data_IF_752510190190
#
_entry.id   IF_752510190190
#
_cell.length_a   1.000
_cell.length_b   1.000
_cell.length_c   1.000
_cell.angle_alpha   90.00
_cell.angle_beta   90.00
_cell.angle_gamma   90.00
#
_symmetry.space_group_name_H-M   'P 1'
#
loop_
_entity.id
_entity.type
_entity.pdbx_description
1 polymer ?
#
# COMPACT_ATOMS: atom_id res chain seq x y z
N UNK A 1 11.66 -4.82 0.07
CA UNK A 1 11.99 -3.88 -0.56
C UNK A 1 13.16 -3.00 -0.96
N UNK A 2 13.62 -3.00 0.49
CA UNK A 2 15.18 -1.96 -0.10
C UNK A 2 16.35 -2.87 -0.56
N UNK A 3 15.91 -4.18 -0.29
CA UNK A 3 17.56 -5.27 -0.97
C UNK A 3 17.39 -5.60 -2.39
N UNK A 4 16.23 -6.21 -3.10
CA UNK A 4 15.50 -5.77 -4.00
C UNK A 4 15.89 -4.39 -5.24
N UNK A 5 15.64 -3.19 -4.36
CA UNK A 5 15.68 -2.22 -4.79
C UNK A 5 17.41 -1.68 -5.21
N UNK A 6 18.05 -1.90 -4.44
CA UNK A 6 19.33 -1.64 -4.49
C UNK A 6 20.23 -2.43 -5.35
N UNK A 7 19.45 -3.78 -5.41
CA UNK A 7 20.17 -4.80 -6.41
C UNK A 7 19.99 -4.07 -7.86
N UNK A 8 18.47 -4.33 -7.93
CA UNK A 8 17.85 -3.95 -9.53
C UNK A 8 19.29 -2.42 -9.75
N UNK A 9 19.42 -1.37 -9.03
CA UNK A 9 20.09 -0.26 -8.96
C UNK A 9 20.97 -0.52 -9.38
N UNK A 10 22.08 -1.22 -8.98
CA UNK A 10 23.45 -1.54 -9.10
C UNK A 10 23.71 -2.57 -10.26
N UNK A 11 22.51 -2.78 -11.02
CA UNK A 11 22.58 -3.50 -12.32
C UNK A 11 22.80 -2.52 -13.43
N UNK A 12 22.26 -1.21 -12.79
CA UNK A 12 22.32 -0.42 -14.29
C UNK A 12 21.36 0.27 -14.45
N UNK A 13 20.41 -0.53 -13.80
CA UNK A 13 18.76 -0.03 -13.77
C UNK A 13 18.29 1.48 -13.46
N UNK A 14 17.56 2.46 -14.11
CA UNK A 14 17.60 3.56 -14.00
C UNK A 14 16.19 4.09 -13.95
N UNK A 15 14.93 3.00 -14.57
CA UNK A 15 14.05 3.41 -14.37
C UNK A 15 13.05 2.47 -13.55
N UNK A 16 12.97 2.64 -12.13
CA UNK A 16 12.86 1.43 -11.03
C UNK A 16 11.46 1.77 -10.73
N UNK A 17 10.18 1.44 -11.08
CA UNK A 17 9.31 1.05 -10.63
C UNK A 17 8.42 0.37 -9.30
N UNK A 18 8.14 0.75 -8.21
CA UNK A 18 7.48 -0.53 -7.38
C UNK A 18 6.18 -0.53 -6.94
N UNK A 19 5.59 -2.16 -7.51
CA UNK A 19 4.41 -2.35 -7.56
C UNK A 19 3.80 -3.48 -5.91
N UNK A 20 2.93 -3.08 -5.37
CA UNK A 20 2.46 -3.42 -4.34
C UNK A 20 1.22 -3.76 -3.82
N UNK A 21 0.81 -4.83 -3.38
CA UNK A 21 -0.33 -4.79 -3.12
C UNK A 21 -0.73 -5.32 -1.23
N UNK A 22 -1.71 -4.51 -1.20
CA UNK A 22 -2.36 -4.84 0.57
C UNK A 22 -0.68 -3.97 1.33
N UNK A 23 -0.76 -5.36 2.23
CA UNK A 23 0.68 -5.28 2.85
C UNK A 23 1.94 -4.84 2.16
N UNK A 24 1.86 -5.35 0.83
CA UNK A 24 3.11 -4.92 -0.31
C UNK A 24 3.27 -3.67 -0.32
N UNK A 25 1.88 -2.89 -0.91
CA UNK A 25 1.91 -1.89 -0.66
C UNK A 25 2.13 -0.68 0.65
N UNK A 26 1.54 -1.16 1.74
CA UNK A 26 2.37 -0.74 2.34
C UNK A 26 3.76 -0.58 3.09
N UNK A 27 4.68 -1.84 2.97
CA UNK A 27 5.29 -2.03 3.26
C UNK A 27 6.50 -1.03 1.85
N UNK A 28 6.43 -0.73 1.13
CA UNK A 28 6.73 0.45 -0.06
C UNK A 28 6.81 1.40 0.68
N UNK A 29 5.49 2.15 0.79
CA UNK A 29 5.31 3.09 1.70
C UNK A 29 6.45 3.78 2.44
N UNK A 30 6.19 2.55 3.38
CA UNK A 30 7.40 2.33 4.57
C UNK A 30 9.13 2.78 4.10
N UNK A 31 9.43 2.02 2.92
CA UNK A 31 10.65 1.50 2.50
C UNK A 31 10.87 2.81 1.64
N UNK A 32 10.13 3.99 1.04
CA UNK A 32 10.33 4.64 0.62
C UNK A 32 10.78 5.60 1.53
N UNK A 33 9.71 5.95 2.37
CA UNK A 33 10.22 7.13 3.59
C UNK A 33 12.05 6.47 4.77
N UNK A 34 11.91 4.88 5.17
CA UNK A 34 12.60 4.82 6.32
C UNK A 34 14.01 4.93 5.57
N UNK A 35 14.19 4.20 4.10
CA UNK A 35 15.79 4.06 3.58
C UNK A 35 15.45 5.45 2.43
N UNK A 36 14.61 6.38 2.50
CA UNK A 36 15.05 7.17 1.71
C UNK A 36 15.00 6.89 -0.21
N UNK A 37 14.25 5.87 -0.28
CA UNK A 37 14.24 5.30 -1.99
C UNK A 37 13.87 6.53 -2.78
N UNK A 38 14.02 6.36 -4.06
CA UNK A 38 13.87 7.46 -5.06
C UNK A 38 13.73 6.40 -6.66
N UNK A 39 12.41 5.68 -6.28
CA UNK A 39 11.95 5.21 -7.34
C UNK A 39 11.24 6.16 -8.59
N UNK A 40 11.43 5.69 -9.60
CA UNK A 40 10.76 6.48 -10.94
C UNK A 40 9.26 6.89 -10.45
N UNK A 41 8.44 5.74 -9.76
CA UNK A 41 7.88 5.54 -9.27
C UNK A 41 6.96 4.53 -8.49
N UNK A 42 5.58 4.89 -7.69
CA UNK A 42 4.96 3.57 -7.37
C UNK A 42 4.04 3.31 -7.55
N UNK A 43 3.11 2.06 -7.41
CA UNK A 43 2.09 1.21 -7.52
C UNK A 43 1.64 0.98 -5.99
N UNK A 44 0.56 1.42 -5.72
CA UNK A 44 -0.02 0.96 -4.36
C UNK A 44 -1.34 0.86 -4.48
N UNK A 45 -1.39 -0.95 -4.57
CA UNK A 45 -2.77 -1.24 -4.76
C UNK A 45 -3.39 -1.71 -3.07
N UNK A 46 -4.99 -1.01 -2.76
CA UNK A 46 -5.62 -1.31 -1.35
C UNK A 46 -3.92 -0.92 -0.45
N UNK A 47 -3.86 -0.13 0.24
CA UNK A 47 -2.94 -0.50 0.70
C UNK A 47 -4.10 0.24 2.54
N UNK A 48 -3.80 -0.39 3.32
CA UNK A 48 -4.20 0.05 4.82
C UNK A 48 -3.94 1.06 5.49
N UNK A 49 -4.32 1.67 6.23
CA UNK A 49 -3.82 2.81 7.04
C UNK A 49 -2.95 2.66 8.57
N UNK A 50 -3.22 1.79 9.19
CA UNK A 50 -3.62 1.35 10.70
C UNK A 50 -3.07 -0.37 10.56
N UNK A 51 -2.11 -0.96 10.70
CA UNK A 51 -1.95 -2.06 10.78
C UNK A 51 -2.86 -2.58 12.03
N UNK A 52 -2.75 -1.81 13.28
CA UNK A 52 -4.45 -2.78 14.23
C UNK A 52 -5.45 -2.48 13.48
N UNK A 53 -5.94 -1.95 13.15
CA UNK A 53 -7.50 -1.54 12.41
C UNK A 53 -7.54 -2.84 11.26
N UNK A 54 -6.45 -2.57 10.38
CA UNK A 54 -6.27 -3.49 9.58
C UNK A 54 -6.24 -5.31 10.83
N UNK A 55 -5.28 -5.50 11.41
CA UNK A 55 -5.77 -6.78 11.65
C UNK A 55 -7.64 -7.00 12.45
N UNK A 56 -7.95 -5.38 13.15
CA UNK A 56 -9.35 -6.04 13.53
C UNK A 56 -10.22 -6.13 12.28
N UNK A 57 -10.02 -5.66 11.48
CA UNK A 57 -11.22 -5.68 10.22
C UNK A 57 -11.05 -7.28 9.89
N UNK A 58 -9.58 -7.89 9.24
CA UNK A 58 -8.94 -9.36 9.31
C UNK A 58 -9.91 -10.32 10.07
N UNK A 59 -9.83 -9.82 11.91
CA UNK A 59 -10.26 -10.34 12.43
C UNK A 59 -12.10 -10.98 12.60
N UNK A 60 -12.59 -9.66 11.73
CA UNK A 60 -13.86 -9.55 12.02
C UNK A 60 -14.04 -10.84 10.66
N UNK A 61 -13.32 -10.29 9.39
CA UNK A 61 -13.47 -11.29 8.21
C UNK A 61 -13.41 -12.82 8.79
N UNK A 62 -13.34 -13.13 9.94
CA UNK A 62 -13.27 -14.53 10.29
C UNK A 62 -14.04 -15.16 11.38
N UNK A 63 -14.96 -14.23 11.78
CA UNK A 63 -16.10 -13.93 12.97
C UNK A 63 -15.47 -14.13 14.07
N UNK A 64 -14.27 -13.43 14.32
CA UNK A 64 -13.74 -13.43 15.60
C UNK A 64 -13.94 -11.85 16.07
N UNK A 65 -14.25 -11.45 17.56
CA UNK A 65 -14.07 -10.43 18.47
C UNK A 65 -12.82 -9.70 17.85
N UNK A 66 -13.07 -8.40 17.37
CA UNK A 66 -11.81 -7.78 16.86
C UNK A 66 -10.70 -7.50 17.47
N UNK A 67 -10.55 -7.03 18.94
CA UNK A 67 -10.19 -6.90 19.98
C UNK A 67 -9.21 -8.29 20.35
N UNK A 68 -9.58 -9.45 20.55
CA UNK A 68 -9.83 -10.44 20.97
C UNK A 68 -8.58 -10.78 20.01
N UNK A 69 -8.70 -10.93 18.74
CA UNK A 69 -7.91 -11.15 17.28
C UNK A 69 -6.63 -10.35 17.22
N UNK A 70 -7.00 -9.19 17.46
CA UNK A 70 -6.08 -7.94 17.02
C UNK A 70 -4.86 -8.00 17.76
N UNK A 71 -5.43 -7.43 19.08
CA UNK A 71 -4.82 -7.12 20.52
C UNK A 71 -3.27 -8.12 20.69
N UNK A 72 -3.59 -9.46 20.77
CA UNK A 72 -2.40 -10.43 20.60
C UNK A 72 -1.90 -10.72 19.87
N UNK A 73 -2.22 -10.65 18.41
CA UNK A 73 -1.13 -10.40 17.25
C UNK A 73 -0.67 -9.23 17.44
N UNK A 74 -1.08 -8.79 17.22
CA UNK A 74 -0.58 -7.09 17.66
C UNK A 74 0.81 -7.14 18.65
N UNK A 75 0.85 -7.36 19.80
CA UNK A 75 1.50 -7.72 20.81
C UNK A 75 2.86 -8.53 20.36
N UNK A 76 2.49 -9.76 19.99
CA UNK A 76 3.50 -11.03 19.07
C UNK A 76 4.26 -10.26 18.37
N UNK A 77 3.61 -9.80 17.39
CA UNK A 77 4.04 -9.26 16.30
C UNK A 77 5.07 -7.83 16.99
N UNK A 78 4.87 -7.31 17.85
CA UNK A 78 5.78 -5.99 18.10
C UNK A 78 7.02 -6.71 19.44
N UNK A 79 6.92 -7.53 19.87
CA UNK A 79 7.70 -8.72 20.61
C UNK A 79 8.88 -9.53 19.71
N UNK A 80 8.10 -9.62 18.58
CA UNK A 80 8.91 -10.83 17.46
C UNK A 80 9.98 -9.94 16.47
N UNK A 81 9.13 -9.07 16.32
CA UNK A 81 9.71 -8.36 15.05
C UNK A 81 10.87 -6.73 15.62
N UNK A 82 10.55 -6.07 16.61
CA UNK A 82 11.10 -4.71 17.23
C UNK A 82 10.38 -4.18 16.67
N UNK A 83 9.08 -4.34 16.29
CA UNK A 83 8.56 -3.40 15.07
C UNK A 83 6.96 -2.24 15.30
N UNK A 84 7.31 -1.38 15.58
CA UNK A 84 6.12 -0.57 16.35
C UNK A 84 4.75 -0.65 15.72
N UNK A 85 4.12 -2.14 15.80
CA UNK A 85 3.03 -2.23 15.09
C UNK A 85 1.57 -1.09 15.90
N UNK A 86 2.01 -0.90 16.59
CA UNK A 86 0.73 0.03 17.08
C UNK A 86 0.64 1.62 16.95
N UNK A 87 2.30 2.29 16.03
CA UNK A 87 2.53 3.12 15.73
C UNK A 87 2.54 2.92 14.15
N UNK A 88 2.70 2.11 13.39
CA UNK A 88 2.01 2.25 12.21
C UNK A 88 1.37 2.43 11.80
N UNK A 89 1.32 3.57 10.85
CA UNK A 89 0.63 4.15 9.76
C UNK A 89 0.85 4.63 8.19
N UNK A 90 0.17 3.90 7.53
CA UNK A 90 1.07 4.09 6.42
C UNK A 90 0.65 5.90 5.92
N UNK A 91 0.12 6.53 6.13
CA UNK A 91 -0.73 8.08 6.29
C UNK A 91 0.93 8.63 6.87
N UNK A 92 1.09 8.03 7.80
CA UNK A 92 2.65 8.96 8.03
C UNK A 92 4.02 8.97 6.98
N UNK A 93 4.11 7.37 6.41
CA UNK A 93 5.12 7.54 6.04
C UNK A 93 5.00 8.01 4.40
N UNK A 94 3.56 8.40 3.96
CA UNK A 94 2.94 9.18 2.57
C UNK A 94 3.46 10.51 2.72
N UNK A 95 3.58 11.24 3.44
CA UNK A 95 3.94 12.21 3.92
C UNK A 95 5.51 12.87 3.45
N UNK A 96 6.17 11.84 3.28
CA UNK A 96 7.74 11.69 2.38
C UNK A 96 7.64 10.88 1.21
N UNK A 97 6.72 10.70 0.50
CA UNK A 97 6.54 10.15 -1.06
C UNK A 97 6.76 11.27 -2.06
N UNK A 98 7.61 11.81 -2.32
CA UNK A 98 8.10 12.33 -3.36
C UNK A 98 7.97 12.02 -4.99
N UNK A 99 7.72 10.56 -5.45
CA UNK A 99 7.74 10.08 -6.61
C UNK A 99 6.96 10.50 -6.73
N UNK A 100 6.18 9.86 -8.41
CA UNK A 100 4.91 9.73 -8.73
C UNK A 100 4.53 8.15 -7.88
N UNK A 101 3.12 8.34 -8.01
CA UNK A 101 1.97 7.62 -6.90
C UNK A 101 0.71 7.44 -7.89
N UNK A 102 0.35 5.91 -8.27
CA UNK A 102 -0.84 5.61 -8.44
C UNK A 102 -0.95 4.74 -7.60
N UNK A 103 -2.36 5.04 -6.07
CA UNK A 103 -2.85 4.39 -5.66
C UNK A 103 -4.14 4.31 -6.30
N UNK A 104 -4.45 2.34 -6.01
CA UNK A 104 -5.93 1.82 -6.56
C UNK A 104 -6.88 1.38 -5.01
N UNK A 105 -7.64 1.73 -5.48
CA UNK A 105 -8.35 0.98 -4.21
C UNK A 105 -10.43 0.50 -4.87
N UNK A 106 -10.71 0.02 -4.47
CA UNK A 106 -12.18 -0.83 -4.70
C UNK A 106 -12.95 -0.71 -4.08
N UNK A 107 -14.79 -0.72 -4.31
CA UNK A 107 -15.62 0.09 -3.14
C UNK A 107 -16.22 -1.16 -2.61
N UNK A 108 -16.17 -2.12 -2.78
CA UNK A 108 -16.48 -3.48 -2.13
C UNK A 108 -15.44 -4.09 -1.25
N UNK A 109 -14.32 -3.11 -1.00
CA UNK A 109 -13.02 -3.61 -0.21
C UNK A 109 -13.92 -3.42 1.22
N UNK A 110 -13.72 -4.72 2.03
CA UNK A 110 -14.21 -4.97 3.21
C UNK A 110 -12.47 -4.59 4.43
N UNK A 111 -11.84 -4.81 3.83
CA UNK A 111 -10.84 -4.99 4.74
C UNK A 111 -10.20 -3.23 4.91
N UNK A 112 -10.23 -2.43 3.89
CA UNK A 112 -9.92 -1.15 3.64
C UNK A 112 -10.87 -0.30 3.04
N UNK A 113 -10.65 0.87 4.07
CA UNK A 113 -12.09 1.51 3.68
C UNK A 113 -11.91 2.31 3.15
N UNK A 114 -12.61 3.20 2.27
CA UNK A 114 -12.56 4.60 1.52
C UNK A 114 -11.84 5.75 2.41
N UNK A 115 -11.86 5.93 3.61
CA UNK A 115 -11.42 7.05 4.24
C UNK A 115 -10.00 6.72 4.75
N UNK A 116 -10.00 5.77 4.51
CA UNK A 116 -8.38 4.78 4.91
C UNK A 116 -7.18 5.34 3.96
N UNK A 117 -8.05 5.08 2.66
CA UNK A 117 -7.69 5.56 1.15
C UNK A 117 -7.30 6.65 0.92
N UNK A 118 -8.48 7.81 1.04
CA UNK A 118 -8.35 8.91 0.73
C UNK A 118 -7.24 9.76 2.04
N UNK A 119 -6.91 9.16 3.28
CA UNK A 119 -6.14 9.64 4.20
C UNK A 119 -4.98 9.58 3.79
N UNK A 120 -4.83 8.22 3.29
CA UNK A 120 -3.33 8.13 2.47
C UNK A 120 -2.76 8.54 1.62
N UNK A 121 -3.60 8.69 0.36
CA UNK A 121 -3.80 9.98 -0.98
C UNK A 121 -3.74 10.91 -0.74
N UNK A 122 -4.17 12.00 0.38
CA UNK A 122 -4.07 12.94 0.89
C UNK A 122 -2.97 13.06 1.38
N UNK A 123 -2.08 12.21 2.31
CA UNK A 123 -0.98 12.23 3.24
C UNK A 123 0.24 12.40 1.77
N UNK A 124 -0.15 11.37 0.57
CA UNK A 124 0.69 11.32 -0.14
C UNK A 124 1.73 13.10 -0.24
N UNK A 125 2.67 13.48 -0.75
CA UNK A 125 3.49 14.77 -0.99
C UNK A 125 3.68 14.74 -2.29
N UNK A 126 3.87 14.06 -2.83
CA UNK A 126 3.84 14.05 -4.71
C UNK A 126 2.34 14.81 -4.99
N UNK A 127 3.19 15.98 -6.05
CA UNK A 127 1.95 16.43 -6.66
C UNK A 127 1.76 15.87 -8.10
N UNK A 128 2.84 15.00 -8.48
CA UNK A 128 1.97 13.68 -9.55
C UNK A 128 1.47 11.91 -8.63
N UNK A 129 0.27 12.70 -8.42
CA UNK A 129 -0.37 11.28 -7.60
C UNK A 129 -2.00 11.37 -8.24
N UNK A 130 -2.48 10.17 -8.72
CA UNK A 130 -3.49 9.78 -8.81
C UNK A 130 -4.46 8.46 -8.40
N UNK A 131 -5.46 8.83 -8.12
CA UNK A 131 -6.13 7.63 -6.84
C UNK A 131 -7.33 7.54 -8.42
N UNK A 132 -7.22 5.88 -8.95
CA UNK A 132 -7.85 4.77 -9.30
C UNK A 132 -8.85 4.26 -8.31
N UNK A 133 -10.38 4.32 -8.72
CA UNK A 133 -11.27 3.63 -8.08
C UNK A 133 -11.90 2.68 -8.69
N UNK A 134 -12.31 1.61 -8.65
CA UNK A 134 -12.62 0.20 -9.53
C UNK A 134 -13.96 0.18 -8.60
N UNK A 135 -15.11 0.16 -9.67
CA UNK A 135 -16.56 0.13 -8.63
C UNK A 135 -16.29 -1.57 -8.56
N UNK A 136 -17.21 -1.90 -7.70
CA UNK A 136 -17.44 -3.14 -7.18
C UNK A 136 -16.31 -3.64 -6.99
N UNK A 137 -15.44 -3.38 -6.45
CA UNK A 137 -13.73 -4.07 -6.68
C UNK A 137 -13.43 -4.15 -4.84
N UNK A 138 -13.34 -5.41 -4.88
CA UNK A 138 -13.04 -6.49 -3.77
C UNK A 138 -11.95 -6.28 -3.13
N UNK A 139 -11.07 -6.59 -1.96
CA UNK A 139 -9.46 -6.88 -1.29
C UNK A 139 -9.31 -8.15 -2.06
N UNK A 140 -8.67 -7.85 -3.13
CA UNK A 140 -7.71 -8.62 -4.54
C UNK A 140 -7.29 -8.50 -5.33
N UNK A 141 -6.68 -9.25 -5.77
CA UNK A 141 -6.39 -8.25 -7.63
C UNK A 141 -7.06 -7.81 -8.12
N UNK A 142 -6.93 -6.71 -8.56
CA UNK A 142 -7.85 -5.63 -9.40
C UNK A 142 -7.86 -6.17 -10.85
N UNK A 143 -6.06 -6.34 -11.18
CA UNK A 143 -6.31 -6.40 -12.70
C UNK A 143 -6.74 -8.26 -13.10
N UNK A 144 -7.18 -8.99 -11.65
CA UNK A 144 -8.31 -10.15 -12.01
C UNK A 144 -9.74 -9.69 -12.20
N UNK A 145 -9.90 -8.30 -12.04
CA UNK A 145 -11.45 -7.77 -11.27
C UNK A 145 -11.68 -6.99 -12.59
N UNK A 146 -11.28 -6.37 -12.74
CA UNK A 146 -11.38 -5.72 -14.23
C UNK A 146 -10.04 -5.41 -14.75
N UNK A 147 -9.52 -6.19 -15.97
CA UNK A 147 -8.33 -6.13 -16.43
C UNK A 147 -8.02 -4.92 -17.18
N UNK A 148 -9.19 -4.50 -18.53
CA UNK A 148 -8.89 -3.76 -18.83
C UNK A 148 -8.83 -1.68 -18.19
N UNK A 149 -9.75 -1.99 -17.67
CA UNK A 149 -9.12 -1.09 -16.40
C UNK A 149 -7.66 -0.79 -15.65
N UNK A 150 -7.41 -1.70 -15.39
CA UNK A 150 -6.45 -1.62 -14.76
C UNK A 150 -4.82 -2.11 -15.73
N UNK A 151 -5.29 -2.61 -17.31
CA UNK A 151 -4.23 -2.86 -18.07
C UNK A 151 -3.84 -0.74 -18.55
N UNK A 152 -4.96 0.27 -18.90
CA UNK A 152 -5.21 1.15 -19.30
C UNK A 152 -4.53 2.51 -18.24
N UNK A 153 -4.68 1.95 -16.69
CA UNK A 153 -4.31 2.62 -15.51
C UNK A 153 -2.64 2.67 -15.81
N UNK A 154 -1.79 1.51 -15.67
CA UNK A 154 -0.73 1.04 -15.61
C UNK A 154 -0.12 1.43 -16.99
N UNK A 155 -0.77 1.66 -17.83
CA UNK A 155 0.15 1.73 -19.25
C UNK A 155 -0.12 3.51 -19.40
N UNK A 156 -1.12 4.25 -18.37
CA UNK A 156 -0.95 5.62 -18.38
C UNK A 156 -0.13 6.13 -17.63
N UNK A 157 0.19 4.95 -16.77
CA UNK A 157 1.08 5.72 -15.28
C UNK A 157 2.77 5.39 -15.49
N UNK A 158 2.99 4.27 -16.35
CA UNK A 158 4.07 3.97 -17.03
C UNK A 158 4.77 4.28 -17.87
N UNK A 159 3.86 5.42 -18.63
CA UNK A 159 4.18 6.07 -19.80
C UNK A 159 4.10 4.88 -21.51
N UNK A 160 3.22 3.87 -21.31
CA UNK A 160 3.79 2.78 -22.48
C UNK A 160 2.53 3.33 -23.50
N UNK A 161 2.69 3.97 -24.43
CA UNK A 161 1.79 4.25 -25.68
C UNK A 161 2.36 3.91 -26.66
#
# INVERSE_FOLDING_TARGET
VKLAYDYVKAKGEKNIYLFGGSMGAVAIARAVDVYKLNPSGIILEMPFDGLVDHLKARGRSFGFPENLFAIPVSCWMSLESSFPVFKHNTSDYAKNIDCPVLLEWGTDDHLVTQKETEKIFDAIASKKKKLVVYENGIHSSLLSQDPLQWEKEMQDFLGLH
#
